data_IF_288200593403
#
_entry.id   IF_288200593403
#
_cell.length_a   1.000
_cell.length_b   1.000
_cell.length_c   1.000
_cell.angle_alpha   90.00
_cell.angle_beta   90.00
_cell.angle_gamma   90.00
#
_symmetry.space_group_name_H-M   'P 1'
#
loop_
_entity.id
_entity.type
_entity.pdbx_description
1 polymer ?
#
# COMPACT_ATOMS: atom_id res chain seq x y z
N UNK A 1 61.89 55.44 71.69
CA UNK A 1 63.19 54.58 72.06
C UNK A 1 64.13 54.29 70.32
N UNK A 2 65.00 54.27 70.11
CA UNK A 2 65.96 53.95 69.32
C UNK A 2 65.25 53.15 68.12
N UNK A 3 66.22 53.38 66.30
CA UNK A 3 67.38 53.88 65.78
C UNK A 3 66.49 54.25 64.23
N UNK A 4 66.71 54.96 63.44
CA UNK A 4 68.65 55.05 62.43
C UNK A 4 68.78 53.61 61.70
N UNK A 5 68.69 53.59 60.23
CA UNK A 5 69.58 53.90 59.53
C UNK A 5 69.03 53.60 58.15
N UNK A 6 69.08 54.94 57.27
CA UNK A 6 70.20 54.34 55.69
C UNK A 6 69.89 53.30 54.82
N UNK A 7 70.24 53.67 53.47
CA UNK A 7 70.49 54.47 52.48
C UNK A 7 69.99 53.91 51.33
N UNK A 8 69.94 54.92 50.04
CA UNK A 8 70.34 54.78 48.90
C UNK A 8 69.77 53.50 48.26
N UNK A 9 69.18 53.19 46.80
CA UNK A 9 70.13 53.48 45.25
C UNK A 9 69.14 54.02 44.19
N UNK A 10 69.69 54.81 43.34
CA UNK A 10 68.92 56.14 41.86
C UNK A 10 69.25 54.68 41.00
N UNK A 11 68.08 54.43 40.04
CA UNK A 11 67.93 54.36 38.76
C UNK A 11 66.95 55.15 37.90
N UNK A 12 66.97 56.10 37.13
CA UNK A 12 66.39 56.66 36.08
C UNK A 12 65.96 55.50 34.74
N UNK A 13 65.45 55.66 34.31
CA UNK A 13 65.20 56.00 32.74
C UNK A 13 63.53 55.53 32.29
N UNK A 14 63.36 56.37 31.14
CA UNK A 14 61.64 56.36 30.76
C UNK A 14 61.32 55.88 29.76
N UNK A 15 60.19 55.82 29.43
CA UNK A 15 59.33 55.04 28.11
C UNK A 15 58.51 53.95 28.02
N UNK A 16 57.19 54.64 27.53
CA UNK A 16 56.70 53.92 26.67
C UNK A 16 54.96 53.56 27.10
N UNK A 17 54.07 54.05 25.84
CA UNK A 17 52.57 53.51 26.49
C UNK A 17 52.34 52.16 25.65
N UNK A 18 51.81 51.65 26.79
CA UNK A 18 51.10 50.32 25.91
C UNK A 18 49.53 49.87 26.29
N UNK A 19 48.64 50.13 25.46
CA UNK A 19 47.81 48.93 24.88
C UNK A 19 46.12 48.99 25.45
N UNK A 20 45.38 49.89 25.88
CA UNK A 20 44.13 49.33 26.00
C UNK A 20 43.44 48.53 24.21
N UNK A 21 44.19 47.35 24.12
CA UNK A 21 42.77 46.63 22.91
C UNK A 21 43.04 45.31 23.30
N UNK A 22 42.77 44.83 24.71
CA UNK A 22 42.27 43.26 24.52
C UNK A 22 40.83 42.98 25.76
N UNK A 23 39.52 43.91 24.96
CA UNK A 23 38.40 43.17 25.39
C UNK A 23 37.04 42.94 24.24
N UNK A 24 37.93 43.30 23.34
CA UNK A 24 36.51 43.31 22.18
C UNK A 24 36.53 41.97 21.18
N UNK A 25 37.08 40.89 21.69
CA UNK A 25 37.40 39.96 20.55
C UNK A 25 36.78 38.33 21.56
N UNK A 26 36.49 38.73 22.59
CA UNK A 26 35.48 37.64 23.27
C UNK A 26 33.88 37.33 23.29
N UNK A 27 33.22 38.42 22.34
CA UNK A 27 31.79 38.45 22.26
C UNK A 27 31.43 38.03 20.69
N UNK A 28 32.27 38.01 19.55
CA UNK A 28 31.77 37.67 18.24
C UNK A 28 32.12 36.27 18.22
N UNK A 29 33.05 35.55 19.11
CA UNK A 29 32.98 33.77 18.95
C UNK A 29 32.23 32.97 18.97
N UNK A 30 31.34 33.73 19.97
CA UNK A 30 30.12 32.93 20.72
C UNK A 30 28.94 32.49 20.11
N UNK A 31 28.72 34.13 19.20
CA UNK A 31 27.37 34.37 18.56
C UNK A 31 27.71 33.59 17.41
N UNK A 32 28.75 33.55 16.60
CA UNK A 32 28.99 32.77 16.00
C UNK A 32 28.44 31.52 15.70
N UNK A 33 28.81 30.64 16.76
CA UNK A 33 29.04 29.06 17.06
C UNK A 33 27.78 28.99 17.53
N UNK A 34 26.64 29.74 17.85
CA UNK A 34 25.25 29.60 18.12
C UNK A 34 24.49 29.70 17.02
N UNK A 35 24.49 30.54 16.39
CA UNK A 35 24.28 30.65 14.46
C UNK A 35 24.03 29.54 13.86
N UNK A 36 25.73 28.85 13.96
CA UNK A 36 25.85 27.67 12.99
C UNK A 36 25.07 26.55 13.77
N UNK A 37 24.87 26.63 14.91
CA UNK A 37 24.42 25.39 15.84
C UNK A 37 22.61 25.30 15.27
N UNK A 38 22.40 26.96 15.59
CA UNK A 38 20.63 26.63 15.12
C UNK A 38 20.71 26.27 13.32
N UNK A 39 21.16 26.92 12.88
CA UNK A 39 21.56 26.59 11.17
C UNK A 39 21.28 25.13 10.81
N UNK A 40 22.37 24.00 11.51
CA UNK A 40 22.80 22.63 11.62
C UNK A 40 20.91 22.17 11.93
N UNK A 41 20.76 22.43 13.11
CA UNK A 41 19.77 22.15 13.47
C UNK A 41 18.06 22.27 12.58
N UNK A 42 18.54 23.57 11.82
CA UNK A 42 17.34 23.94 11.07
C UNK A 42 17.73 22.98 9.63
N UNK A 43 18.65 22.85 9.18
CA UNK A 43 19.18 22.01 8.03
C UNK A 43 19.01 20.26 8.41
N UNK A 44 19.02 20.20 9.65
CA UNK A 44 18.09 18.87 9.97
C UNK A 44 16.52 18.29 10.14
N UNK A 45 16.26 19.38 9.84
CA UNK A 45 14.26 19.46 10.42
C UNK A 45 14.33 19.67 8.50
N UNK A 46 14.87 20.03 7.75
CA UNK A 46 14.52 19.92 6.61
C UNK A 46 15.06 18.66 5.41
N UNK A 47 15.27 17.67 6.07
CA UNK A 47 15.44 16.69 5.51
C UNK A 47 14.95 15.38 6.23
N UNK A 48 13.43 15.49 6.18
CA UNK A 48 12.57 14.64 6.24
C UNK A 48 12.01 13.79 5.02
N UNK A 49 13.12 12.66 4.89
CA UNK A 49 12.18 11.94 3.54
C UNK A 49 11.04 11.91 3.97
N UNK A 50 9.90 12.64 2.81
CA UNK A 50 8.87 12.46 2.46
C UNK A 50 8.45 10.76 2.07
N UNK A 51 8.75 9.72 3.50
CA UNK A 51 8.55 8.45 3.73
C UNK A 51 7.24 7.90 2.78
N UNK A 52 6.90 8.00 1.12
CA UNK A 52 5.89 7.54 0.62
C UNK A 52 5.73 6.23 0.66
N UNK A 53 4.48 6.38 1.65
CA UNK A 53 3.34 5.54 2.50
C UNK A 53 3.14 4.62 1.65
N UNK A 54 2.97 3.42 1.87
CA UNK A 54 2.31 2.10 0.86
C UNK A 54 1.02 2.79 1.02
N UNK A 55 0.47 3.59 -0.26
CA UNK A 55 -1.05 3.96 -0.41
C UNK A 55 -2.21 2.98 -1.62
N UNK A 56 -3.54 2.98 -1.53
CA UNK A 56 -4.15 2.10 -2.51
C UNK A 56 -3.57 2.46 -4.26
N UNK A 57 -3.30 3.87 -4.34
CA UNK A 57 -2.51 4.31 -5.23
C UNK A 57 -1.26 3.46 -6.14
N UNK A 58 -0.47 3.06 -4.83
CA UNK A 58 1.19 2.73 -5.05
C UNK A 58 0.37 1.08 -4.95
N UNK A 59 -0.69 0.52 -4.71
CA UNK A 59 -0.80 -0.83 -5.17
C UNK A 59 -1.07 -1.35 -6.01
N UNK A 60 -2.67 -0.28 -6.50
CA UNK A 60 -2.66 -0.20 -7.94
C UNK A 60 -1.91 -0.28 -9.04
N UNK A 61 -0.98 0.39 -9.25
CA UNK A 61 -0.03 0.51 -9.71
C UNK A 61 1.36 -0.51 -9.99
N UNK A 62 1.07 -0.91 -8.42
CA UNK A 62 1.80 -2.45 -8.33
C UNK A 62 0.85 -3.36 -9.62
N UNK A 63 0.19 -3.56 -8.92
CA UNK A 63 -1.00 -4.70 -9.57
C UNK A 63 -1.13 -4.40 -11.35
N UNK A 64 -1.26 -3.28 -11.74
CA UNK A 64 -1.31 -2.57 -13.16
C UNK A 64 0.00 -3.01 -13.58
N UNK A 65 0.98 -3.27 -13.15
CA UNK A 65 2.46 -2.93 -14.08
C UNK A 65 2.33 -4.19 -15.38
N UNK A 66 1.53 -4.85 -15.18
CA UNK A 66 1.44 -6.37 -16.06
C UNK A 66 0.38 -6.22 -16.94
N UNK A 67 0.41 -6.14 -18.01
CA UNK A 67 -0.71 -6.34 -19.31
C UNK A 67 -1.15 -7.24 -19.13
N UNK A 68 -0.98 -8.41 -18.69
CA UNK A 68 -1.69 -9.72 -19.01
C UNK A 68 -1.36 -10.26 -17.54
N UNK A 69 -2.17 -10.92 -16.92
CA UNK A 69 -2.13 -11.64 -15.81
C UNK A 69 -2.63 -13.48 -15.64
N UNK A 70 -2.34 -14.15 -15.60
CA UNK A 70 -2.89 -15.92 -15.99
C UNK A 70 -2.12 -16.64 -14.66
N UNK A 71 -3.36 -17.30 -14.45
CA UNK A 71 -2.40 -18.95 -13.45
C UNK A 71 -3.43 -19.90 -13.29
N UNK A 72 -3.41 -20.15 -11.99
CA UNK A 72 -4.07 -21.00 -11.34
C UNK A 72 -5.42 -20.88 -10.22
N UNK A 73 -6.24 -21.48 -10.18
CA UNK A 73 -7.21 -21.05 -8.79
C UNK A 73 -7.34 -22.04 -7.96
N UNK A 74 -7.75 -22.02 -6.76
CA UNK A 74 -8.41 -22.47 -6.09
C UNK A 74 -9.34 -22.02 -5.31
N UNK A 75 -10.40 -22.37 -5.08
CA UNK A 75 -11.43 -22.01 -4.55
C UNK A 75 -12.22 -22.82 -3.47
N UNK A 76 -12.56 -22.92 -2.05
CA UNK A 76 -13.47 -23.03 -1.25
C UNK A 76 -14.84 -22.14 -1.31
N UNK A 77 -16.08 -21.97 -1.44
CA UNK A 77 -17.27 -21.79 -0.94
C UNK A 77 -17.97 -22.72 0.20
N UNK A 78 -18.11 -21.96 1.45
CA UNK A 78 -18.57 -22.66 2.33
C UNK A 78 -20.39 -22.08 2.40
N UNK A 79 -21.29 -23.10 2.28
CA UNK A 79 -22.44 -22.44 2.30
C UNK A 79 -23.06 -22.98 3.79
N UNK A 80 -24.00 -21.96 4.51
CA UNK A 80 -24.45 -22.10 5.51
C UNK A 80 -25.71 -23.93 5.51
N UNK A 81 -25.55 -24.34 6.23
CA UNK A 81 -26.02 -25.73 6.38
C UNK A 81 -25.78 -27.18 5.49
N UNK A 82 -24.23 -26.70 5.17
CA UNK A 82 -23.69 -27.55 4.38
C UNK A 82 -22.46 -28.06 5.19
N UNK A 83 -22.02 -29.36 5.72
CA UNK A 83 -20.98 -29.66 6.49
C UNK A 83 -19.24 -29.17 6.11
N UNK A 84 -19.19 -29.71 4.60
CA UNK A 84 -17.94 -29.35 4.03
C UNK A 84 -17.96 -28.23 3.02
N UNK A 85 -17.64 -27.51 2.64
CA UNK A 85 -17.11 -26.48 1.59
C UNK A 85 -17.19 -27.12 -0.26
N UNK A 86 -18.38 -26.78 -0.75
CA UNK A 86 -18.37 -26.91 -2.01
C UNK A 86 -16.67 -26.21 -2.69
N UNK A 87 -15.99 -26.94 -3.23
CA UNK A 87 -14.45 -26.81 -3.66
C UNK A 87 -14.54 -26.95 -5.17
N UNK A 88 -14.03 -26.00 -5.91
CA UNK A 88 -13.34 -25.14 -7.19
C UNK A 88 -12.12 -25.33 -7.96
N UNK A 89 -11.68 -25.57 -8.91
CA UNK A 89 -9.89 -25.29 -9.38
C UNK A 89 -9.83 -25.43 -11.15
N UNK A 90 -9.36 -24.63 -11.08
CA UNK A 90 -9.32 -23.94 -12.47
C UNK A 90 -7.68 -23.19 -13.12
N UNK A 91 -8.08 -22.14 -14.07
CA UNK A 91 -7.09 -21.42 -14.78
C UNK A 91 -8.32 -20.30 -14.65
N UNK A 92 -7.39 -19.54 -15.05
CA UNK A 92 -7.84 -17.97 -15.43
C UNK A 92 -6.85 -17.27 -15.92
N UNK A 93 -6.97 -15.82 -16.54
CA UNK A 93 -6.08 -14.76 -17.96
C UNK A 93 -7.40 -13.47 -17.36
N UNK A 94 -6.13 -12.51 -17.13
CA UNK A 94 -6.80 -11.49 -16.93
C UNK A 94 -6.16 -10.30 -17.77
N UNK A 95 -7.06 -9.45 -18.52
CA UNK A 95 -6.25 -8.42 -19.60
C UNK A 95 -6.96 -7.34 -18.26
N UNK A 96 -6.04 -6.24 -17.59
CA UNK A 96 -6.37 -5.14 -16.37
C UNK A 96 -7.19 -4.72 -17.03
N UNK A 97 -9.04 -4.34 -16.77
CA UNK A 97 -9.50 -3.12 -17.44
C UNK A 97 -10.61 -3.54 -18.57
N UNK A 98 -10.25 -4.77 -19.27
CA UNK A 98 -10.25 -5.35 -20.78
C UNK A 98 -11.49 -6.34 -20.78
N UNK A 99 -10.40 -7.58 -19.80
CA UNK A 99 -11.27 -8.76 -20.48
C UNK A 99 -10.50 -9.72 -18.91
N UNK A 100 -11.71 -10.64 -18.25
CA UNK A 100 -11.38 -11.73 -17.89
C UNK A 100 -11.72 -13.44 -18.71
N UNK A 101 -11.02 -14.09 -18.48
CA UNK A 101 -11.62 -15.73 -19.00
C UNK A 101 -11.36 -16.44 -17.60
N UNK A 102 -12.20 -17.34 -17.33
CA UNK A 102 -12.47 -17.73 -15.95
C UNK A 102 -13.00 -19.22 -16.13
N UNK A 103 -11.87 -20.32 -16.48
CA UNK A 103 -12.34 -21.65 -16.62
C UNK A 103 -12.27 -22.84 -15.18
N UNK A 104 -13.25 -22.97 -15.29
CA UNK A 104 -13.04 -24.14 -13.73
C UNK A 104 -13.16 -25.05 -14.49
N UNK A 105 -12.08 -25.80 -14.05
CA UNK A 105 -11.86 -27.56 -14.17
C UNK A 105 -12.05 -28.67 -13.65
N UNK A 106 -12.52 -28.45 -12.37
CA UNK A 106 -13.05 -28.96 -11.37
C UNK A 106 -13.89 -28.27 -10.24
N UNK A 107 -15.28 -29.10 -9.83
CA UNK A 107 -15.58 -30.55 -10.01
C UNK A 107 -16.58 -31.00 -11.35
N UNK A 108 -16.71 -29.86 -11.79
CA UNK A 108 -17.26 -29.84 -13.36
C UNK A 108 -17.00 -28.65 -14.26
N UNK A 109 -16.50 -29.03 -15.52
CA UNK A 109 -15.99 -27.96 -16.47
C UNK A 109 -16.83 -27.16 -16.67
N UNK A 110 -16.58 -25.48 -16.38
CA UNK A 110 -17.24 -24.40 -16.99
C UNK A 110 -16.14 -23.74 -17.49
N UNK A 111 -16.98 -22.68 -18.53
CA UNK A 111 -15.83 -21.60 -18.84
C UNK A 111 -16.77 -20.13 -18.69
N UNK A 112 -16.42 -19.22 -18.78
CA UNK A 112 -16.76 -17.77 -18.39
C UNK A 112 -15.85 -16.83 -18.81
N UNK A 113 -16.40 -16.22 -19.83
CA UNK A 113 -15.99 -14.85 -19.82
C UNK A 113 -16.22 -13.33 -19.67
N UNK A 114 -15.54 -12.36 -19.54
CA UNK A 114 -16.23 -11.29 -19.21
C UNK A 114 -15.35 -10.12 -19.76
N UNK A 115 -16.07 -9.09 -20.68
CA UNK A 115 -15.45 -7.95 -21.19
C UNK A 115 -16.31 -6.72 -21.23
N UNK A 116 -16.26 -5.70 -21.95
CA UNK A 116 -17.16 -4.67 -21.85
C UNK A 116 -18.58 -5.08 -22.27
N UNK A 117 -18.68 -5.73 -23.16
CA UNK A 117 -19.98 -6.31 -23.72
C UNK A 117 -21.08 -6.97 -22.90
N UNK A 118 -20.51 -7.88 -21.87
CA UNK A 118 -20.62 -8.28 -20.49
C UNK A 118 -20.24 -9.64 -20.23
N UNK A 119 -21.07 -10.50 -19.99
CA UNK A 119 -20.75 -11.88 -19.23
C UNK A 119 -21.02 -12.78 -20.55
N UNK A 120 -20.27 -13.65 -20.76
CA UNK A 120 -20.78 -15.09 -21.64
C UNK A 120 -20.03 -16.14 -20.92
N UNK A 121 -20.87 -17.53 -21.26
CA UNK A 121 -20.24 -18.85 -21.23
C UNK A 121 -20.18 -19.93 -21.83
N UNK A 122 -19.33 -20.50 -22.17
CA UNK A 122 -18.98 -21.45 -22.79
C UNK A 122 -20.36 -22.54 -23.03
N UNK A 123 -21.26 -22.74 -23.75
CA UNK A 123 -22.16 -23.91 -24.37
C UNK A 123 -22.39 -23.91 -25.65
N UNK A 124 -22.25 -25.71 -26.06
CA UNK A 124 -22.61 -25.90 -27.24
C UNK A 124 -21.85 -25.65 -28.52
N UNK A 125 -20.18 -25.69 -28.00
CA UNK A 125 -19.12 -25.55 -28.57
C UNK A 125 -19.00 -23.83 -28.79
N UNK A 126 -19.95 -22.63 -28.57
CA UNK A 126 -19.71 -21.38 -29.01
C UNK A 126 -19.89 -20.77 -27.61
N UNK A 127 -19.34 -19.45 -27.36
CA UNK A 127 -20.01 -18.36 -26.59
C UNK A 127 -21.18 -17.98 -26.51
N UNK A 128 -22.10 -18.04 -25.29
CA UNK A 128 -23.45 -17.37 -25.32
C UNK A 128 -23.56 -16.49 -23.93
N UNK A 129 -24.37 -15.29 -24.34
CA UNK A 129 -24.52 -14.31 -24.08
C UNK A 129 -25.24 -14.56 -22.84
N UNK A 130 -25.18 -14.95 -21.51
CA UNK A 130 -26.24 -15.30 -20.85
C UNK A 130 -27.47 -14.52 -20.39
N UNK A 131 -28.28 -14.55 -20.74
CA UNK A 131 -30.01 -13.79 -20.32
C UNK A 131 -30.33 -14.63 -18.99
N UNK A 132 -29.52 -15.65 -18.29
CA UNK A 132 -30.49 -15.70 -17.03
C UNK A 132 -29.80 -15.49 -15.98
N UNK A 133 -28.57 -15.35 -15.99
CA UNK A 133 -27.67 -15.22 -14.76
C UNK A 133 -27.99 -13.36 -14.04
N UNK A 134 -28.58 -13.53 -12.90
CA UNK A 134 -29.47 -12.30 -11.96
C UNK A 134 -28.38 -11.42 -12.10
N UNK A 135 -28.53 -10.29 -11.61
CA UNK A 135 -27.60 -8.83 -12.07
C UNK A 135 -26.81 -8.80 -10.68
N UNK A 136 -26.82 -9.93 -9.33
CA UNK A 136 -26.00 -10.06 -8.41
C UNK A 136 -24.81 -10.80 -8.88
N UNK A 137 -24.73 -12.17 -9.79
CA UNK A 137 -23.49 -13.13 -10.53
C UNK A 137 -22.69 -11.87 -11.34
N UNK A 138 -23.09 -11.36 -12.18
CA UNK A 138 -22.64 -10.80 -13.08
C UNK A 138 -21.65 -9.12 -12.26
N UNK A 139 -22.21 -8.81 -10.90
CA UNK A 139 -21.84 -7.99 -10.05
C UNK A 139 -20.68 -8.50 -9.39
N UNK A 140 -20.79 -9.61 -9.34
CA UNK A 140 -19.85 -10.23 -8.11
C UNK A 140 -18.44 -10.63 -9.28
N UNK A 141 -18.82 -11.06 -10.16
CA UNK A 141 -17.85 -11.22 -11.22
C UNK A 141 -16.65 -10.53 -11.77
N UNK A 142 -17.71 -9.22 -12.01
CA UNK A 142 -16.71 -7.64 -12.35
C UNK A 142 -16.26 -7.58 -11.32
N UNK A 143 -16.62 -7.64 -10.28
CA UNK A 143 -16.29 -7.19 -8.37
C UNK A 143 -14.77 -8.21 -8.36
N UNK A 144 -14.65 -9.11 -9.17
CA UNK A 144 -13.58 -10.41 -9.63
C UNK A 144 -12.59 -9.80 -10.05
N UNK A 145 -12.90 -9.50 -11.08
CA UNK A 145 -11.76 -8.80 -12.02
C UNK A 145 -11.53 -7.59 -12.07
N UNK A 146 -12.07 -6.47 -11.07
CA UNK A 146 -11.59 -5.39 -10.50
C UNK A 146 -10.36 -5.98 -9.52
N UNK A 147 -10.85 -6.26 -8.24
CA UNK A 147 -9.95 -6.89 -7.61
C UNK A 147 -8.41 -7.46 -8.21
N UNK A 148 -8.50 -8.36 -9.06
CA UNK A 148 -7.36 -9.21 -9.76
C UNK A 148 -6.47 -8.31 -10.53
N UNK A 149 -7.28 -7.32 -11.37
CA UNK A 149 -6.98 -6.47 -12.15
C UNK A 149 -6.53 -5.26 -11.86
N UNK A 150 -6.10 -5.10 -9.96
CA UNK A 150 -6.09 -4.05 -9.09
C UNK A 150 -6.46 -2.54 -9.37
N UNK A 151 -8.20 -2.38 -10.04
CA UNK A 151 -9.08 -1.90 -10.42
C UNK A 151 -9.30 -1.08 -8.81
N UNK A 152 -8.73 -1.06 -7.93
CA UNK A 152 -9.29 -0.51 -6.20
C UNK A 152 -10.23 0.84 -6.46
N UNK A 153 -10.00 1.62 -7.16
CA UNK A 153 -10.54 2.81 -7.33
C UNK A 153 -12.20 2.57 -7.72
N UNK A 154 -12.68 1.56 -8.18
CA UNK A 154 -13.90 1.65 -8.86
C UNK A 154 -14.70 1.14 -7.53
N UNK A 155 -14.15 0.66 -6.75
CA UNK A 155 -14.44 -0.11 -5.59
C UNK A 155 -14.67 0.91 -4.37
N UNK A 156 -13.93 2.37 -4.10
CA UNK A 156 -13.92 3.03 -3.36
C UNK A 156 -15.13 3.73 -2.99
N UNK A 157 -16.25 3.94 -4.11
CA UNK A 157 -17.74 4.31 -4.24
C UNK A 157 -18.30 3.41 -3.07
N UNK A 158 -18.43 1.91 -3.11
CA UNK A 158 -18.93 1.03 -2.68
C UNK A 158 -17.77 0.36 -0.97
N UNK A 159 -16.94 0.53 -0.92
CA UNK A 159 -16.30 0.04 0.08
C UNK A 159 -15.57 1.52 0.96
N UNK A 160 -15.30 0.78 2.02
CA UNK A 160 -14.32 1.57 2.64
C UNK A 160 -13.04 0.75 2.81
N UNK A 161 -11.71 1.15 2.51
CA UNK A 161 -10.54 0.56 2.56
C UNK A 161 -9.83 1.08 3.55
N UNK A 162 -9.16 -0.38 4.08
CA UNK A 162 -7.85 -0.34 5.00
C UNK A 162 -6.62 -0.79 3.87
N UNK A 163 -5.43 -0.03 3.85
CA UNK A 163 -4.43 -0.88 3.39
C UNK A 163 -3.25 -0.94 4.89
N UNK A 164 -2.79 -2.16 4.78
CA UNK A 164 -1.33 -2.24 5.75
C UNK A 164 -0.31 -3.36 4.46
N UNK A 165 1.43 -2.95 5.19
CA UNK A 165 1.77 -3.61 4.81
C UNK A 165 2.77 -2.64 3.89
N UNK A 166 3.70 -3.37 2.68
CA UNK A 166 4.15 -2.95 1.49
C UNK A 166 4.08 -3.69 0.27
N UNK A 167 4.90 -3.59 -0.86
CA UNK A 167 4.53 -3.92 -2.37
C UNK A 167 4.89 -5.63 -2.23
N UNK A 168 5.83 -6.41 -1.04
CA UNK A 168 6.09 -7.49 -1.07
C UNK A 168 5.12 -8.46 -0.30
N UNK A 169 4.17 -7.52 0.65
CA UNK A 169 3.27 -8.22 1.06
C UNK A 169 2.12 -7.24 2.05
N UNK A 170 1.09 -7.07 1.06
CA UNK A 170 0.12 -6.11 1.45
C UNK A 170 -1.10 -6.87 1.69
N UNK A 171 -2.10 -6.37 2.39
CA UNK A 171 -3.11 -6.75 2.94
C UNK A 171 -4.17 -5.41 2.70
N UNK A 172 -5.21 -5.64 2.12
CA UNK A 172 -6.45 -4.45 1.90
C UNK A 172 -7.87 -5.42 2.38
N UNK A 173 -8.39 -4.42 3.52
CA UNK A 173 -9.46 -4.89 3.96
C UNK A 173 -10.50 -4.27 3.06
N UNK A 174 -11.72 -5.02 2.91
CA UNK A 174 -12.78 -3.79 2.34
C UNK A 174 -14.44 -4.07 3.11
N UNK A 175 -14.61 -2.77 3.50
CA UNK A 175 -15.96 -3.08 4.54
C UNK A 175 -16.94 -2.03 3.99
N UNK A 176 -17.85 -2.84 3.19
CA UNK A 176 -19.34 -2.37 2.65
C UNK A 176 -19.93 -0.97 3.07
N UNK A 177 -20.01 -0.15 2.22
CA UNK A 177 -20.36 1.24 2.69
C UNK A 177 -21.74 1.84 1.94
N UNK A 178 -21.55 1.40 0.84
CA UNK A 178 -23.29 0.94 0.18
C UNK A 178 -24.23 0.42 0.74
N UNK A 179 -25.43 0.62 0.57
CA UNK A 179 -26.70 -0.03 1.31
C UNK A 179 -27.07 -1.69 0.53
N UNK A 180 -26.40 -1.44 -1.02
CA UNK A 180 -26.62 -2.67 -2.01
C UNK A 180 -25.33 -3.72 -1.23
N UNK A 181 -24.38 -3.19 -1.46
CA UNK A 181 -23.32 -3.72 -0.72
C UNK A 181 -23.31 -4.56 0.15
N UNK A 182 -23.47 -3.20 1.67
CA UNK A 182 -23.88 -4.31 2.87
C UNK A 182 -24.89 -5.04 3.12
N UNK A 183 -26.01 -5.52 2.30
CA UNK A 183 -26.56 -6.53 1.87
C UNK A 183 -26.07 -7.91 1.36
N UNK A 184 -25.16 -7.91 0.75
CA UNK A 184 -24.08 -8.87 -0.37
C UNK A 184 -23.03 -9.40 0.62
N UNK A 185 -22.26 -8.33 1.18
CA UNK A 185 -20.91 -8.69 1.63
C UNK A 185 -21.18 -8.01 3.70
N UNK A 186 -20.26 -8.61 3.92
CA UNK A 186 -19.98 -8.43 5.27
C UNK A 186 -18.59 -8.02 5.35
N UNK A 187 -17.16 -8.24 4.75
CA UNK A 187 -16.06 -7.92 4.73
C UNK A 187 -15.44 -8.96 3.48
N UNK A 188 -14.29 -7.51 2.84
CA UNK A 188 -13.49 -8.52 1.72
C UNK A 188 -12.61 -8.86 2.20
N UNK A 189 -11.29 -9.55 2.27
CA UNK A 189 -10.17 -9.45 2.93
C UNK A 189 -9.08 -10.24 1.60
N UNK A 190 -8.22 -8.96 0.93
CA UNK A 190 -7.06 -8.92 -0.08
C UNK A 190 -5.78 -9.47 0.26
N UNK A 191 -4.87 -10.20 0.04
CA UNK A 191 -3.51 -10.73 0.32
C UNK A 191 -2.91 -10.77 -0.99
N UNK A 192 -1.65 -9.80 -0.76
CA UNK A 192 -1.28 -10.21 -2.35
C UNK A 192 0.88 -9.70 -2.06
N UNK A 193 1.25 -9.74 -3.19
CA UNK A 193 2.97 -9.35 -3.34
C UNK A 193 2.61 -8.56 -4.95
N UNK A 194 3.36 -8.83 -5.48
CA UNK A 194 3.35 -8.27 -6.84
C UNK A 194 1.89 -9.06 -7.10
N UNK A 195 1.77 -9.74 -7.22
CA UNK A 195 0.10 -10.18 -8.01
C UNK A 195 -0.76 -10.24 -6.26
N UNK A 196 -2.01 -10.49 -6.47
CA UNK A 196 -3.07 -10.90 -5.69
C UNK A 196 -2.80 -12.42 -5.16
N UNK A 197 -2.83 -12.71 -4.09
CA UNK A 197 -2.82 -14.37 -3.97
C UNK A 197 -3.73 -14.52 -3.24
N UNK A 198 -4.94 -14.20 -2.62
CA UNK A 198 -5.97 -14.40 -1.84
C UNK A 198 -6.84 -13.54 -1.54
N UNK A 199 -7.97 -14.11 -1.88
CA UNK A 199 -9.28 -13.55 -1.36
C UNK A 199 -10.25 -13.91 -0.49
N UNK A 200 -10.60 -13.50 0.40
CA UNK A 200 -11.36 -14.10 1.48
C UNK A 200 -12.74 -13.15 1.44
N UNK A 201 -14.32 -13.28 1.50
CA UNK A 201 -15.45 -13.31 1.01
C UNK A 201 -16.09 -13.37 2.12
N UNK A 202 -16.53 -13.17 3.54
CA UNK A 202 -18.04 -13.22 4.06
C UNK A 202 -19.06 -12.68 3.47
N UNK A 203 -19.72 -13.20 3.09
CA UNK A 203 -21.03 -12.42 3.25
C UNK A 203 -22.48 -12.06 4.21
N UNK A 204 -23.25 -11.51 3.51
CA UNK A 204 -24.22 -10.57 4.52
C UNK A 204 -24.80 -12.06 5.23
N UNK A 205 -24.86 -12.93 4.46
CA UNK A 205 -25.99 -13.92 4.85
C UNK A 205 -25.22 -15.63 5.40
N UNK A 206 -24.16 -15.00 6.05
CA UNK A 206 -23.27 -16.11 6.59
C UNK A 206 -22.19 -16.95 5.78
N UNK A 207 -22.58 -16.83 4.41
CA UNK A 207 -21.68 -17.73 3.38
C UNK A 207 -20.48 -17.08 3.48
N UNK A 208 -19.27 -17.62 3.14
CA UNK A 208 -17.86 -17.30 3.07
C UNK A 208 -17.26 -18.06 1.39
N UNK A 209 -16.41 -17.52 1.36
CA UNK A 209 -15.76 -17.74 0.22
C UNK A 209 -14.28 -17.58 -0.01
N UNK A 210 -13.30 -18.39 0.02
CA UNK A 210 -11.61 -18.23 -0.30
C UNK A 210 -11.44 -19.01 -1.59
N UNK A 211 -10.61 -17.77 -2.15
CA UNK A 211 -9.85 -18.16 -2.95
C UNK A 211 -8.36 -17.54 -3.39
N UNK A 212 -7.69 -18.69 -3.77
CA UNK A 212 -6.22 -18.61 -3.78
C UNK A 212 -5.64 -18.81 -5.11
N UNK A 213 -4.88 -18.15 -5.50
CA UNK A 213 -3.73 -18.24 -6.85
C UNK A 213 -2.65 -18.72 -6.88
N UNK A 214 -2.31 -19.26 -7.70
CA UNK A 214 -1.04 -19.92 -7.86
C UNK A 214 -0.41 -20.25 -9.56
N UNK A 215 0.56 -20.32 -9.13
CA UNK A 215 1.27 -20.50 -10.98
C UNK A 215 0.81 -19.29 -11.60
N UNK A 216 1.04 -17.59 -10.95
CA UNK A 216 0.97 -16.68 -11.84
C UNK A 216 2.27 -16.24 -12.88
N UNK A 217 1.84 -15.75 -13.67
CA UNK A 217 3.16 -15.30 -14.71
C UNK A 217 2.00 -14.50 -15.67
N UNK A 218 2.59 -13.70 -16.18
CA UNK A 218 2.85 -12.28 -17.25
C UNK A 218 2.04 -12.90 -18.77
N UNK A 219 0.90 -12.94 -19.25
CA UNK A 219 0.96 -13.60 -20.60
C UNK A 219 1.61 -12.92 -21.30
N UNK A 220 2.49 -13.26 -22.63
CA UNK A 220 3.60 -13.15 -23.97
C UNK A 220 2.51 -11.99 -24.60
#
# INVERSE_FOLDING_TARGET
MIKETRELSSVRHPGGPESGHRRAWKGICTGMRQALRLLLVAALLFVAPSAMAFDVGALQKLLQKEEQVQGQFSQARYLRGLPDPLRSSGDFNIVPGQSLLWHVRSPFEYKVRMDAEGLEHWADGRWQRDRQTGTGDRAQLAFFRDIIGGRFESLSQHFSMQLSGDEKRWQLHLTPSSVLMKQIFATIDITGDAYVRTVKIAEAQGDRMELEFSALSHGQ
#
